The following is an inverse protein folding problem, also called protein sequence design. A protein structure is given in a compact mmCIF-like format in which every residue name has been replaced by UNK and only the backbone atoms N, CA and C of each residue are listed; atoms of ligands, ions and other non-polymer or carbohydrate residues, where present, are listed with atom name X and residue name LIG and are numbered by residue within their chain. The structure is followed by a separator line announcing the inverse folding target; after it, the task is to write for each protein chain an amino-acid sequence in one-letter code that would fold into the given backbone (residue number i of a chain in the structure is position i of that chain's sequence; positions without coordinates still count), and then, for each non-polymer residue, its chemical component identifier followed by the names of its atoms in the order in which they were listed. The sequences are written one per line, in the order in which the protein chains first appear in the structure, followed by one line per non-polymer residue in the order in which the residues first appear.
data_IF_514246205797
#
_entry.id   IF_514246205797
#
_cell.length_a   1.000
_cell.length_b   1.000
_cell.length_c   1.000
_cell.angle_alpha   90.00
_cell.angle_beta   90.00
_cell.angle_gamma   90.00
#
_symmetry.space_group_name_H-M   'P 1'
#
loop_
_entity.id
_entity.type
_entity.pdbx_description
1 polymer ?
#
# COMPACT_ATOMS: atom_id res chain seq x y z
N UNK A 1 13.84 -9.48 -4.30
CA UNK A 1 14.24 -10.27 -2.70
C UNK A 1 13.35 -11.25 -2.23
N UNK A 2 13.95 -12.59 -1.67
CA UNK A 2 12.65 -13.19 -1.09
C UNK A 2 12.92 -12.69 0.15
N UNK A 3 11.60 -13.80 0.76
CA UNK A 3 11.41 -13.02 2.33
C UNK A 3 11.90 -13.50 3.28
N UNK A 4 13.26 -14.35 3.15
CA UNK A 4 14.69 -15.02 3.60
C UNK A 4 15.57 -14.16 3.40
N UNK A 5 15.40 -13.36 2.96
CA UNK A 5 16.74 -12.67 2.41
C UNK A 5 17.41 -13.09 1.20
N UNK A 6 16.72 -13.92 0.54
CA UNK A 6 17.70 -14.42 -1.24
C UNK A 6 17.76 -13.36 -2.12
N UNK A 7 18.66 -13.91 -2.46
CA UNK A 7 18.98 -12.97 -3.92
C UNK A 7 18.34 -12.35 -4.71
N UNK A 8 18.08 -10.89 -4.97
CA UNK A 8 17.13 -10.45 -5.86
C UNK A 8 17.47 -11.09 -7.26
N UNK A 9 17.09 -10.75 -8.63
CA UNK A 9 17.43 -10.58 -9.56
C UNK A 9 18.27 -10.03 -10.60
N UNK A 10 18.60 -8.27 -9.21
CA UNK A 10 20.00 -7.89 -10.08
C UNK A 10 19.65 -6.57 -8.71
N UNK A 11 20.88 -6.50 -8.63
CA UNK A 11 21.07 -5.24 -7.74
C UNK A 11 21.35 -3.97 -8.52
N UNK A 12 20.79 -2.75 -8.03
CA UNK A 12 20.66 -1.68 -8.73
C UNK A 12 20.73 -0.18 -7.60
N UNK A 13 21.36 0.74 -7.75
CA UNK A 13 20.97 2.53 -7.55
C UNK A 13 19.89 2.56 -8.16
N UNK A 14 18.71 3.10 -7.73
CA UNK A 14 17.60 3.61 -8.58
C UNK A 14 16.87 4.40 -7.47
N UNK A 15 16.12 5.68 -8.01
CA UNK A 15 14.86 6.35 -7.29
C UNK A 15 13.81 5.42 -7.06
N UNK A 16 12.80 6.09 -5.93
CA UNK A 16 11.49 4.74 -5.92
C UNK A 16 10.38 4.80 -7.21
N UNK A 17 10.53 6.45 -8.09
CA UNK A 17 9.44 6.29 -9.39
C UNK A 17 10.43 5.02 -10.12
N UNK A 18 11.80 4.92 -10.77
CA UNK A 18 12.71 4.05 -11.48
C UNK A 18 11.91 2.70 -11.02
N UNK A 19 12.13 2.45 -9.88
CA UNK A 19 12.20 1.07 -8.97
C UNK A 19 10.65 0.97 -9.42
N UNK A 20 9.79 1.25 -8.72
CA UNK A 20 8.22 0.76 -9.11
C UNK A 20 8.02 0.67 -10.76
N UNK A 21 8.74 1.74 -11.33
CA UNK A 21 8.38 1.24 -13.07
C UNK A 21 8.57 -0.15 -12.78
N UNK A 22 10.13 -0.02 -12.75
CA UNK A 22 10.90 -1.69 -13.30
C UNK A 22 9.48 -2.99 -12.56
N UNK A 23 9.20 -3.07 -11.50
CA UNK A 23 8.90 -3.58 -10.63
C UNK A 23 7.46 -3.72 -11.46
N UNK A 24 6.57 -2.88 -11.89
CA UNK A 24 5.05 -3.11 -12.62
C UNK A 24 5.65 -3.44 -14.01
N UNK A 25 6.40 -2.77 -14.42
CA UNK A 25 6.76 -3.72 -15.76
C UNK A 25 7.29 -5.28 -15.35
N UNK A 26 7.87 -5.69 -14.53
CA UNK A 26 7.73 -6.93 -14.48
C UNK A 26 6.75 -7.85 -13.93
N UNK A 27 5.97 -7.13 -14.01
CA UNK A 27 4.02 -7.65 -13.33
C UNK A 27 3.26 -7.46 -14.30
N UNK A 28 3.53 -6.90 -15.45
CA UNK A 28 2.44 -6.41 -16.62
C UNK A 28 2.96 -6.51 -18.05
N UNK A 29 4.17 -6.49 -17.98
CA UNK A 29 4.95 -6.50 -19.67
C UNK A 29 4.45 -7.54 -20.17
N UNK A 30 3.72 -7.95 -21.09
CA UNK A 30 3.11 -9.15 -21.80
C UNK A 30 4.41 -9.47 -22.60
N UNK A 31 5.34 -8.67 -22.91
CA UNK A 31 6.25 -9.29 -23.68
C UNK A 31 7.58 -10.13 -23.12
N UNK A 32 7.57 -9.82 -22.10
CA UNK A 32 8.00 -10.37 -21.29
C UNK A 32 7.81 -12.28 -20.71
N UNK A 33 7.95 -13.18 -22.11
CA UNK A 33 8.11 -14.29 -22.19
C UNK A 33 8.02 -14.78 -20.84
N UNK A 34 8.81 -15.28 -20.24
CA UNK A 34 9.19 -15.74 -18.97
C UNK A 34 8.48 -15.13 -17.72
N UNK A 35 7.50 -14.07 -17.43
CA UNK A 35 6.57 -13.67 -16.23
C UNK A 35 5.35 -13.23 -17.08
N UNK A 36 4.77 -13.24 -18.18
CA UNK A 36 3.86 -12.30 -18.61
C UNK A 36 2.61 -13.79 -17.97
N UNK A 37 2.57 -13.89 -16.62
CA UNK A 37 1.44 -14.83 -16.53
C UNK A 37 -0.09 -14.47 -16.59
N UNK A 38 -0.12 -13.76 -16.60
CA UNK A 38 -1.53 -13.08 -16.74
C UNK A 38 -1.86 -11.75 -17.26
N UNK A 39 -2.90 -11.78 -18.14
CA UNK A 39 -3.10 -10.58 -18.63
C UNK A 39 -4.19 -9.87 -18.07
N UNK A 40 -3.71 -8.43 -17.81
CA UNK A 40 -4.91 -7.61 -17.17
C UNK A 40 -4.94 -6.63 -18.23
N UNK A 41 -6.25 -5.65 -18.53
CA UNK A 41 -6.45 -4.76 -19.08
C UNK A 41 -7.25 -3.92 -18.44
N UNK A 42 -7.21 -2.66 -19.13
CA UNK A 42 -8.22 -1.29 -18.06
C UNK A 42 -9.81 -2.22 -17.76
N UNK A 43 -10.29 -3.31 -18.78
CA UNK A 43 -11.66 -3.53 -18.22
C UNK A 43 -11.90 -4.34 -17.32
N UNK A 44 -11.22 -4.95 -16.66
CA UNK A 44 -10.36 -6.16 -15.64
C UNK A 44 -10.32 -5.13 -14.08
N UNK A 45 -10.88 -5.35 -13.33
CA UNK A 45 -11.36 -5.15 -11.64
C UNK A 45 -10.04 -5.65 -11.21
N UNK A 46 -9.18 -5.21 -10.32
CA UNK A 46 -8.02 -4.92 -9.87
C UNK A 46 -8.18 -5.19 -8.35
N UNK A 47 -7.06 -5.58 -7.35
CA UNK A 47 -7.49 -5.32 -6.12
C UNK A 47 -5.35 -4.97 -5.85
N UNK A 48 -4.92 -3.79 -5.34
CA UNK A 48 -3.64 -3.57 -5.48
C UNK A 48 -2.97 -4.10 -3.46
N UNK A 49 -1.96 -4.30 -3.52
CA UNK A 49 -1.37 -4.85 -2.21
C UNK A 49 -0.02 -4.49 -2.40
N UNK A 50 0.08 -3.26 -1.48
CA UNK A 50 1.12 -2.64 -1.30
C UNK A 50 1.73 -2.95 0.15
N UNK A 51 2.67 -4.09 0.24
CA UNK A 51 2.85 -4.46 1.56
C UNK A 51 4.55 -4.03 2.25
N UNK A 52 4.57 -3.99 3.09
CA UNK A 52 5.66 -3.64 3.65
C UNK A 52 6.66 -4.84 4.45
N UNK A 53 8.42 -4.86 4.24
CA UNK A 53 8.60 -5.99 4.47
C UNK A 53 9.04 -6.10 6.24
N UNK A 54 8.84 -5.29 6.52
CA UNK A 54 8.72 -5.06 8.45
C UNK A 54 9.48 -3.63 8.54
N UNK A 55 10.23 -3.41 7.90
CA UNK A 55 11.72 -2.05 8.03
C UNK A 55 11.36 -0.34 7.22
N UNK A 56 10.17 -0.50 6.37
CA UNK A 56 9.47 1.14 6.12
C UNK A 56 8.79 1.51 7.06
N UNK A 57 8.78 2.86 7.45
CA UNK A 57 7.71 3.68 8.17
C UNK A 57 6.74 4.03 7.16
N UNK A 58 5.50 3.63 7.84
CA UNK A 58 4.63 4.23 7.82
C UNK A 58 4.28 5.27 6.70
N UNK A 59 4.83 6.63 6.92
CA UNK A 59 5.40 8.13 5.98
C UNK A 59 5.41 7.44 4.48
N UNK A 60 6.86 6.86 4.56
CA UNK A 60 7.15 6.19 3.14
C UNK A 60 6.33 5.50 2.34
N UNK A 61 5.41 4.70 3.15
CA UNK A 61 4.41 3.64 2.65
C UNK A 61 3.45 4.53 2.06
N UNK A 62 3.03 5.43 2.78
CA UNK A 62 2.05 6.54 2.39
C UNK A 62 2.73 6.88 0.64
N UNK A 63 3.75 7.50 0.71
CA UNK A 63 4.17 7.50 -0.57
C UNK A 63 4.43 6.62 -1.62
N UNK A 64 5.25 5.39 -1.19
CA UNK A 64 5.26 4.50 -2.08
C UNK A 64 3.68 4.00 -2.66
N UNK A 65 3.03 3.70 -1.82
CA UNK A 65 1.32 3.59 -2.28
C UNK A 65 1.18 4.28 -3.83
N UNK A 66 1.17 5.93 -2.88
CA UNK A 66 0.89 6.66 -4.08
C UNK A 66 1.44 6.64 -5.66
N UNK A 67 2.65 6.88 -5.56
CA UNK A 67 3.52 6.25 -6.42
C UNK A 67 3.30 5.00 -7.22
N UNK A 68 2.69 3.98 -6.42
CA UNK A 68 2.75 2.79 -7.15
C UNK A 68 0.96 2.64 -8.36
N UNK A 69 0.27 3.47 -7.34
CA UNK A 69 -1.01 4.24 -7.96
C UNK A 69 -1.18 5.10 -8.95
N UNK A 70 -0.58 6.12 -8.98
CA UNK A 70 -0.61 6.87 -10.01
C UNK A 70 0.57 6.14 -11.04
N UNK A 71 1.29 5.56 -11.09
CA UNK A 71 2.04 4.51 -12.45
C UNK A 71 0.98 3.28 -12.85
N UNK A 72 0.23 3.00 -12.48
CA UNK A 72 -0.52 1.95 -12.33
C UNK A 72 -1.63 2.63 -13.15
N UNK A 73 -2.61 3.89 -12.96
CA UNK A 73 -3.58 4.45 -13.94
C UNK A 73 -2.92 5.46 -15.25
N UNK A 74 -1.25 6.00 -14.87
CA UNK A 74 -1.23 7.03 -15.71
C UNK A 74 -0.54 5.50 -17.10
N UNK A 75 0.50 4.46 -16.83
CA UNK A 75 1.01 3.69 -18.06
C UNK A 75 0.14 2.70 -18.41
N UNK A 76 -0.41 2.13 -17.12
CA UNK A 76 -0.89 0.94 -17.55
C UNK A 76 -2.85 0.97 -17.63
N UNK A 77 -3.35 1.86 -17.03
CA UNK A 77 -4.50 2.30 -17.24
C UNK A 77 -5.38 1.36 -16.46
N UNK A 78 -4.74 1.01 -15.18
CA UNK A 78 -5.08 0.01 -13.86
C UNK A 78 -5.87 0.96 -13.32
N UNK A 79 -7.09 1.13 -12.52
CA UNK A 79 -7.61 1.62 -11.20
C UNK A 79 -8.00 0.60 -10.52
N UNK A 80 -7.02 0.14 -9.53
CA UNK A 80 -7.26 -0.85 -7.80
C UNK A 80 -9.04 -0.50 -7.28
N UNK A 81 -9.52 -1.41 -7.54
CA UNK A 81 -11.48 -1.22 -6.64
C UNK A 81 -10.86 -1.44 -5.41
N UNK A 82 -9.72 -1.97 -4.94
CA UNK A 82 -9.25 -1.85 -3.66
C UNK A 82 -7.94 -1.58 -3.02
N UNK A 83 -7.21 -0.87 -2.26
CA UNK A 83 -5.81 -0.66 -2.17
C UNK A 83 -5.79 -1.20 -0.32
N UNK A 84 -5.23 -2.25 -0.90
CA UNK A 84 -4.27 -2.53 0.75
C UNK A 84 -2.98 -1.90 0.90
N UNK A 85 -2.17 -1.30 2.06
CA UNK A 85 -0.95 -0.94 1.88
C UNK A 85 -0.87 -1.15 3.82
N UNK A 86 0.18 -1.42 3.90
CA UNK A 86 0.64 -1.77 5.47
C UNK A 86 1.70 -2.99 5.40
N UNK A 87 1.24 -3.45 6.47
CA UNK A 87 2.84 -4.85 6.69
C UNK A 87 2.02 -5.93 7.25
N UNK A 88 1.68 -6.92 6.07
CA UNK A 88 1.05 -8.13 5.71
C UNK A 88 2.27 -9.30 6.19
N UNK A 89 3.28 -8.63 5.39
CA UNK A 89 4.11 -10.36 5.30
C UNK A 89 5.14 -9.38 4.88
N UNK A 90 5.79 -9.63 6.49
CA UNK A 90 7.62 -9.23 6.67
C UNK A 90 8.17 -10.48 6.66
N UNK A 91 9.78 -9.73 6.58
CA UNK A 91 10.97 -10.32 6.54
C UNK A 91 11.65 -9.82 7.47
N UNK A 92 11.02 -9.61 8.59
CA UNK A 92 11.76 -8.79 10.19
C UNK A 92 11.65 -7.38 9.72
N UNK A 93 13.06 -6.85 9.74
CA UNK A 93 13.01 -5.76 9.78
C UNK A 93 13.15 -5.23 8.55
N UNK A 94 13.23 -5.85 7.08
CA UNK A 94 13.31 -6.06 5.83
C UNK A 94 13.11 -4.25 5.35
N UNK A 95 13.95 -3.79 5.09
CA UNK A 95 13.63 -2.37 4.36
C UNK A 95 13.54 -2.43 3.09
N UNK A 96 12.31 -2.98 2.44
CA UNK A 96 11.35 -3.11 1.45
C UNK A 96 9.99 -2.79 1.14
N UNK A 97 9.71 -3.16 -0.20
CA UNK A 97 8.05 -3.13 0.42
C UNK A 97 8.26 -4.44 -1.05
N UNK A 98 6.91 -5.00 -1.27
CA UNK A 98 6.01 -6.13 -2.36
C UNK A 98 5.24 -4.91 -2.91
N UNK A 99 4.99 -5.34 -4.24
CA UNK A 99 3.67 -4.83 -4.64
C UNK A 99 2.89 -6.30 -5.30
N UNK A 100 1.41 -6.41 -5.41
CA UNK A 100 1.03 -7.46 -6.11
C UNK A 100 -0.55 -6.93 -6.31
N UNK A 101 -0.52 -7.94 -7.58
CA UNK A 101 -1.75 -7.47 -8.22
C UNK A 101 -2.69 -8.69 -8.57
N UNK A 102 -4.18 -8.53 -7.64
CA UNK A 102 -4.98 -9.33 -7.81
C UNK A 102 -6.35 -9.10 -8.86
N UNK A 103 -5.93 -10.03 -10.21
CA UNK A 103 -7.07 -9.76 -10.72
C UNK A 103 -8.16 -10.00 -10.31
N UNK A 104 -9.60 -9.54 -10.36
CA UNK A 104 -10.77 -10.40 -10.01
C UNK A 104 -11.39 -11.12 -10.91
N UNK A 105 -12.12 -11.92 -10.46
CA UNK A 105 -12.57 -13.30 -11.24
C UNK A 105 -14.05 -13.68 -10.98
N UNK A 106 -14.47 -14.07 -11.33
CA UNK A 106 -15.89 -14.65 -10.72
C UNK A 106 -15.65 -15.36 -9.49
N UNK A 107 -16.34 -15.70 -8.89
CA UNK A 107 -16.33 -17.01 -7.62
C UNK A 107 -16.61 -17.95 -7.73
N UNK A 108 -17.41 -17.75 -8.81
CA UNK A 108 -19.04 -19.05 -8.74
C UNK A 108 -19.32 -19.30 -7.60
N UNK A 109 -20.03 -18.48 -6.62
CA UNK A 109 -20.40 -18.76 -5.57
C UNK A 109 -21.92 -17.67 -5.47
N UNK A 110 -21.98 -17.70 -6.71
CA UNK A 110 -23.81 -17.03 -6.74
C UNK A 110 -23.24 -15.34 -6.12
N UNK A 111 -24.50 -14.43 -5.96
CA UNK A 111 -25.36 -13.60 -5.78
C UNK A 111 -24.57 -13.06 -4.22
N UNK A 112 -23.74 -11.82 -3.91
CA UNK A 112 -23.21 -11.34 -2.47
C UNK A 112 -21.99 -12.08 -1.78
N UNK A 113 -21.61 -12.81 -2.69
CA UNK A 113 -20.49 -13.78 -2.82
C UNK A 113 -18.94 -13.01 -3.58
N UNK A 114 -19.32 -11.89 -4.39
CA UNK A 114 -18.36 -11.61 -4.92
C UNK A 114 -16.41 -11.40 -4.58
N UNK A 115 -15.80 -11.18 -4.84
CA UNK A 115 -14.37 -11.26 -4.40
C UNK A 115 -14.10 -10.07 -3.66
N UNK A 116 -15.16 -9.21 -3.76
CA UNK A 116 -14.60 -7.63 -3.33
C UNK A 116 -15.41 -7.93 -2.21
N UNK A 117 -16.83 -7.77 -2.20
CA UNK A 117 -17.77 -8.59 -0.75
C UNK A 117 -16.49 -9.11 0.51
N UNK A 118 -15.91 -10.51 -0.28
CA UNK A 118 -15.39 -11.02 0.22
C UNK A 118 -14.11 -10.52 1.21
N UNK A 119 -13.22 -9.85 0.29
CA UNK A 119 -12.45 -9.16 0.60
C UNK A 119 -12.23 -8.04 2.32
N UNK A 120 -13.78 -7.51 1.97
CA UNK A 120 -14.09 -6.49 2.52
C UNK A 120 -14.71 -6.88 3.83
N UNK A 121 -15.39 -8.06 3.66
CA UNK A 121 -16.14 -8.82 4.97
C UNK A 121 -15.66 -8.63 5.94
N UNK A 122 -16.09 -8.41 7.68
CA UNK A 122 -15.54 -8.24 8.89
C UNK A 122 -14.37 -9.75 8.96
N UNK A 123 -13.55 -9.22 9.64
CA UNK A 123 -12.21 -10.11 9.97
C UNK A 123 -11.81 -9.94 11.50
N UNK A 124 -12.13 -10.85 12.25
CA UNK A 124 -11.50 -10.57 13.58
C UNK A 124 -9.65 -11.08 13.94
N UNK A 125 -8.90 -11.47 11.92
CA UNK A 125 -7.67 -11.67 12.33
C UNK A 125 -6.94 -10.12 12.52
N UNK A 126 -5.90 -10.43 12.88
CA UNK A 126 -5.50 -9.05 13.64
C UNK A 126 -4.73 -8.36 12.63
N UNK A 127 -4.07 -9.76 11.42
CA UNK A 127 -3.44 -9.24 10.95
C UNK A 127 -3.76 -8.37 9.16
N UNK A 128 -5.06 -8.51 9.35
CA UNK A 128 -6.15 -8.01 8.35
C UNK A 128 -6.87 -6.85 8.28
N UNK A 129 -6.06 -6.03 8.03
CA UNK A 129 -6.41 -4.83 7.81
C UNK A 129 -7.29 -4.08 6.72
N UNK A 130 -8.59 -3.71 7.38
CA UNK A 130 -9.44 -3.36 6.29
C UNK A 130 -8.74 -2.90 4.74
N UNK A 131 -8.96 -3.05 3.64
CA UNK A 131 -9.04 -1.87 2.85
C UNK A 131 -9.58 -0.65 2.40
N UNK A 132 -8.80 0.17 1.74
CA UNK A 132 -9.19 1.39 1.60
C UNK A 132 -10.26 1.63 0.25
N UNK A 133 -11.59 1.79 0.78
CA UNK A 133 -12.68 1.84 -0.19
C UNK A 133 -12.06 2.78 -1.78
N UNK A 134 -12.19 2.53 -2.68
CA UNK A 134 -12.44 3.47 -3.70
C UNK A 134 -12.82 4.72 -3.40
N UNK A 135 -14.05 4.70 -3.34
CA UNK A 135 -14.34 6.27 -2.78
C UNK A 135 -13.65 7.11 -1.50
N UNK A 136 -13.20 6.41 -0.43
CA UNK A 136 -12.38 7.09 0.30
C UNK A 136 -10.61 7.73 -0.45
N UNK A 137 -10.45 6.90 -1.30
CA UNK A 137 -9.37 7.43 -2.25
C UNK A 137 -9.70 8.32 -3.23
N UNK A 138 -10.70 8.10 -4.08
CA UNK A 138 -10.88 9.43 -5.53
C UNK A 138 -11.73 11.15 -4.05
N UNK A 139 -12.03 10.86 -3.04
CA UNK A 139 -12.33 11.89 -2.35
C UNK A 139 -10.81 12.61 -1.78
N UNK A 140 -10.10 13.05 -2.89
CA UNK A 140 -9.16 13.82 -2.37
C UNK A 140 -8.96 15.24 -1.80
N UNK A 141 -8.10 15.48 -0.93
CA UNK A 141 -8.02 16.47 -0.01
C UNK A 141 -7.17 17.55 -0.20
N UNK A 142 -7.48 18.51 -1.06
CA UNK A 142 -7.41 19.89 -1.51
C UNK A 142 -6.44 21.08 -0.38
N UNK A 143 -6.28 20.21 0.40
CA UNK A 143 -5.75 20.58 1.65
C UNK A 143 -4.11 20.74 1.44
N UNK A 144 -3.21 21.27 0.85
CA UNK A 144 -2.05 22.08 1.33
C UNK A 144 -1.95 22.37 1.86
N UNK A 145 -0.66 21.84 2.72
CA UNK A 145 0.07 23.20 3.87
C UNK A 145 0.05 24.26 3.51
N UNK A 146 -0.38 25.81 4.14
CA UNK A 146 -0.67 26.71 3.69
C UNK A 146 0.50 27.17 3.62
N UNK A 147 1.44 27.63 2.52
CA UNK A 147 2.14 28.17 2.48
C UNK A 147 2.56 29.85 3.21
N UNK A 148 1.28 30.24 2.95
CA UNK A 148 0.94 31.38 4.09
C UNK A 148 1.82 31.20 5.31
N UNK A 149 3.09 31.59 5.50
CA UNK A 149 3.08 32.44 6.94
C UNK A 149 3.41 31.40 7.80
N UNK A 150 4.93 30.70 7.73
CA UNK A 150 5.52 30.21 9.00
C UNK A 150 5.91 31.70 9.73
N UNK A 151 4.87 32.23 10.27
CA UNK A 151 5.13 33.41 11.04
C UNK A 151 5.51 32.23 12.55
N UNK A 152 6.54 32.88 13.42
CA UNK A 152 7.16 32.39 14.62
C UNK A 152 5.63 32.05 15.38
N UNK A 153 5.32 30.97 15.25
CA UNK A 153 4.02 30.65 16.38
C UNK A 153 5.01 30.13 17.31
N UNK A 154 5.23 31.03 18.61
CA UNK A 154 5.83 30.14 19.84
C UNK A 154 4.96 29.28 20.02
N UNK A 155 5.71 27.68 20.19
CA UNK A 155 4.93 26.24 20.56
C UNK A 155 4.57 26.40 21.72
N UNK A 156 3.46 26.90 21.61
CA UNK A 156 2.40 26.62 23.45
C UNK A 156 2.72 25.69 24.01
N UNK A 157 2.93 25.78 25.11
CA UNK A 157 3.27 24.29 25.88
C UNK A 157 1.70 23.81 25.98
N UNK A 158 1.87 22.10 26.20
CA UNK A 158 0.96 21.53 25.85
C UNK A 158 -0.16 21.56 27.14
N UNK A 159 0.56 22.48 28.36
CA UNK A 159 0.12 22.80 29.44
C UNK A 159 -0.67 21.12 30.34
N UNK A 160 0.02 19.70 29.99
CA UNK A 160 -0.64 18.32 30.70
C UNK A 160 0.43 18.94 31.76
N UNK A 161 -0.50 18.63 32.90
CA UNK A 161 -0.23 18.40 34.33
C UNK A 161 -0.02 16.83 33.97
N UNK A 162 1.50 16.11 34.52
CA UNK A 162 0.76 14.51 34.93
C UNK A 162 -0.09 14.49 36.09
N UNK A 163 -0.83 13.80 35.72
CA UNK A 163 -1.61 13.57 37.15
C UNK A 163 -0.86 12.61 38.19
N UNK A 164 -0.34 12.88 38.98
CA UNK A 164 0.54 11.87 39.65
C UNK A 164 -0.49 10.51 40.37
N UNK A 165 -0.37 9.80 39.65
CA UNK A 165 -0.82 8.45 40.08
C UNK A 165 0.25 7.87 41.42
N UNK A 166 -0.75 7.87 42.76
CA UNK A 166 -0.51 7.27 43.81
C UNK A 166 0.67 5.96 43.53
N UNK A 167 1.44 6.01 44.12
CA UNK A 167 2.64 4.67 44.06
C UNK A 167 1.69 3.00 44.30
N UNK A 168 1.58 2.42 43.48
CA UNK A 168 0.65 1.08 43.73
C UNK A 168 1.53 0.61 44.96
N UNK A 169 0.63 -0.13 45.95
CA UNK A 169 0.76 -0.21 46.85
C UNK A 169 0.85 -1.88 46.66
N UNK A 170 2.70 -2.47 46.61
CA UNK A 170 3.32 -3.71 46.70
C UNK A 170 2.40 -4.62 47.95
#
# INVERSE_FOLDING_TARGET
MGIHNEAGSERKEVDLPSLVKNMLAKLLDQSDADRSFIKISENDQTVLLVNNLGGVSPLEMGGITAEVVEQLQKDWKIKPARILSGTFMTSLNGLGFSISLLKIADTGLGSGNSFLELLDAPAEATGWSAAIPTKTWEERSNATLDKGGVGEEEAKPSNLERTNYPPSVA
#
